data_IF_339970555408
#
_entry.id   IF_339970555408
#
_cell.length_a   1.000
_cell.length_b   1.000
_cell.length_c   1.000
_cell.angle_alpha   90.00
_cell.angle_beta   90.00
_cell.angle_gamma   90.00
#
_symmetry.space_group_name_H-M   'P 1'
#
loop_
_entity.id
_entity.type
_entity.pdbx_description
1 polymer ?
#
# COMPACT_ATOMS: atom_id res chain seq x y z
N UNK A 1 13.25 -2.58 3.54
CA UNK A 1 11.85 -3.21 2.42
C UNK A 1 12.28 -2.82 1.03
N UNK A 2 12.16 -4.00 -0.01
CA UNK A 2 12.57 -3.24 -1.20
C UNK A 2 11.57 -2.61 -1.99
N UNK A 3 11.53 -1.37 -2.74
CA UNK A 3 10.60 -0.37 -3.17
C UNK A 3 10.48 -1.26 -4.58
N UNK A 4 8.99 -0.84 -4.92
CA UNK A 4 8.99 -1.17 -5.69
C UNK A 4 8.57 -0.40 -7.02
N UNK A 5 7.74 0.89 -6.67
CA UNK A 5 7.64 1.68 -7.67
C UNK A 5 7.63 3.15 -6.53
N UNK A 6 8.32 4.05 -7.22
CA UNK A 6 8.02 6.11 -6.71
C UNK A 6 7.20 6.72 -7.68
N UNK A 7 6.38 7.03 -7.39
CA UNK A 7 5.61 7.88 -8.77
C UNK A 7 5.02 9.40 -7.79
N UNK A 8 4.86 10.28 -8.36
CA UNK A 8 4.26 11.57 -7.92
C UNK A 8 4.37 11.34 -6.29
N UNK A 9 5.91 11.31 -5.52
CA UNK A 9 5.94 11.43 -4.34
C UNK A 9 5.70 9.94 -3.92
N UNK A 10 4.84 9.01 -4.14
CA UNK A 10 4.47 8.02 -3.18
C UNK A 10 5.58 7.00 -3.53
N UNK A 11 6.03 6.33 -2.53
CA UNK A 11 6.52 5.43 -2.29
C UNK A 11 6.07 4.18 -2.02
N UNK A 12 6.01 2.56 -3.03
CA UNK A 12 4.78 1.71 -3.25
C UNK A 12 6.21 0.21 -2.58
N UNK A 13 5.86 -0.18 -1.74
CA UNK A 13 6.62 -1.22 -1.28
C UNK A 13 5.83 -2.50 -0.60
N UNK A 14 6.62 -3.35 0.59
CA UNK A 14 5.92 -4.95 1.09
C UNK A 14 6.70 -4.31 2.27
N UNK A 15 6.37 -4.89 3.75
CA UNK A 15 7.18 -5.29 4.75
C UNK A 15 7.19 -6.79 4.92
N UNK A 16 8.11 -6.83 5.71
CA UNK A 16 9.20 -8.52 5.56
C UNK A 16 7.89 -9.27 6.46
N UNK A 17 7.11 -8.83 7.15
CA UNK A 17 7.01 -9.45 8.45
C UNK A 17 5.49 -9.23 8.92
N UNK A 18 4.44 -9.35 8.09
CA UNK A 18 3.24 -9.40 7.83
C UNK A 18 2.45 -10.41 7.78
N UNK A 19 3.25 -11.59 8.37
CA UNK A 19 2.46 -13.15 8.34
C UNK A 19 1.86 -13.51 7.31
N UNK A 20 0.86 -13.80 7.65
CA UNK A 20 -0.43 -14.62 6.45
C UNK A 20 -1.26 -13.62 6.62
N UNK A 21 -0.95 -12.38 5.68
CA UNK A 21 -2.15 -11.59 5.37
C UNK A 21 -2.51 -12.00 3.82
N UNK A 22 -3.75 -11.57 3.53
CA UNK A 22 -3.70 -11.53 1.68
C UNK A 22 -2.56 -10.51 1.00
N UNK A 23 -2.56 -11.08 0.02
CA UNK A 23 -1.46 -10.17 -1.09
C UNK A 23 -1.85 -8.81 -1.10
N UNK A 24 -0.58 -7.93 -0.62
CA UNK A 24 -0.91 -6.24 -0.65
C UNK A 24 0.11 -5.38 -0.52
N UNK A 25 -0.05 -4.27 -1.13
CA UNK A 25 0.89 -3.39 -0.69
C UNK A 25 0.67 -2.26 -0.16
N UNK A 26 2.19 -1.84 0.71
CA UNK A 26 1.77 -0.56 1.02
C UNK A 26 2.43 0.73 0.24
N UNK A 27 2.07 1.78 0.42
CA UNK A 27 1.73 3.48 -0.12
C UNK A 27 2.33 4.16 0.72
N UNK A 28 3.54 5.14 0.69
CA UNK A 28 3.65 6.06 2.04
C UNK A 28 4.29 7.55 0.59
N UNK A 29 3.64 8.76 1.55
CA UNK A 29 3.98 10.33 1.06
C UNK A 29 3.94 11.02 2.28
N UNK A 30 5.18 11.26 2.68
CA UNK A 30 5.75 11.84 4.08
C UNK A 30 4.79 11.41 5.32
N UNK A 31 4.16 11.84 5.76
CA UNK A 31 3.45 11.60 7.01
C UNK A 31 2.28 10.62 6.59
N UNK A 32 1.81 10.43 5.49
CA UNK A 32 0.52 9.32 5.00
C UNK A 32 1.18 8.07 4.49
N UNK A 33 -0.11 7.27 4.85
CA UNK A 33 0.39 5.70 4.67
C UNK A 33 -0.85 5.15 4.72
N UNK A 34 -1.21 3.94 2.85
CA UNK A 34 -2.06 3.16 3.08
C UNK A 34 -1.61 1.88 2.27
N UNK A 35 -2.64 0.81 3.07
CA UNK A 35 -2.54 -0.64 2.45
C UNK A 35 -3.09 -0.87 1.76
N UNK A 36 -3.67 -1.81 0.36
CA UNK A 36 -4.49 -2.08 -0.52
C UNK A 36 -4.10 -3.66 -0.60
N UNK A 37 -5.47 -4.16 -0.14
CA UNK A 37 -5.33 -5.72 -0.70
C UNK A 37 -5.59 -5.54 -2.38
N UNK A 38 -4.46 -6.17 -2.63
CA UNK A 38 -4.57 -6.94 -4.12
C UNK A 38 -5.42 -8.07 -4.85
N UNK A 39 -6.11 -7.33 -5.51
CA UNK A 39 -7.53 -8.89 -5.95
C UNK A 39 -6.94 -9.41 -7.65
N UNK A 40 -6.32 -10.24 -7.56
CA UNK A 40 -5.55 -10.35 -8.56
C UNK A 40 -6.22 -11.37 -10.10
N UNK A 41 -7.35 -11.73 -9.10
CA UNK A 41 -8.27 -12.74 -10.22
C UNK A 41 -9.37 -11.52 -10.96
N UNK A 42 -9.56 -10.46 -10.46
CA UNK A 42 -10.63 -9.50 -10.93
C UNK A 42 -9.61 -7.96 -11.35
N UNK A 43 -8.50 -8.37 -10.75
CA UNK A 43 -7.60 -7.23 -11.60
C UNK A 43 -8.03 -5.79 -10.49
N UNK A 44 -8.26 -6.29 -9.88
CA UNK A 44 -8.88 -4.52 -8.45
C UNK A 44 -7.61 -4.25 -7.51
N UNK A 45 -8.03 -3.34 -6.64
CA UNK A 45 -7.34 -3.31 -5.61
C UNK A 45 -8.63 -3.15 -4.72
N UNK A 46 -8.66 -3.28 -3.48
CA UNK A 46 -8.94 -2.99 -2.08
C UNK A 46 -8.29 -1.69 -0.95
N UNK A 47 -8.91 -0.81 -0.53
CA UNK A 47 -7.99 -0.10 0.64
C UNK A 47 -8.33 -0.97 1.89
N UNK A 48 -6.88 -1.42 2.78
CA UNK A 48 -7.14 -2.25 3.73
C UNK A 48 -7.18 -1.46 5.06
N UNK A 49 -6.34 -0.36 5.24
CA UNK A 49 -6.28 0.51 5.63
C UNK A 49 -5.76 1.98 4.97
N UNK A 50 -5.57 3.56 5.73
CA UNK A 50 -5.14 4.54 5.56
C UNK A 50 -4.88 5.34 6.75
N UNK A 51 -3.65 5.78 7.20
CA UNK A 51 -3.55 6.84 8.06
C UNK A 51 -2.97 8.36 7.16
N UNK A 52 -3.88 9.51 8.06
CA UNK A 52 -3.20 11.09 7.75
C UNK A 52 -3.44 11.09 6.39
N UNK A 53 -4.55 10.28 5.37
CA UNK A 53 -5.22 10.49 4.27
C UNK A 53 -6.48 11.62 4.42
N UNK A 54 -6.16 12.79 4.62
CA UNK A 54 -6.99 13.84 4.75
C UNK A 54 -7.81 13.77 3.34
N UNK A 55 -8.83 14.32 3.09
CA UNK A 55 -9.72 14.67 1.84
C UNK A 55 -8.74 15.96 2.08
N UNK A 56 -9.10 16.91 0.58
CA UNK A 56 -8.21 18.20 0.74
C UNK A 56 -9.58 18.65 0.16
#
# INVERSE_FOLDING_TARGET
>A
MPTVLVVKGWRLFFYANEGNEPIHIHARNGGTECKFWLKVDVFDIEEAWSHAMTPR
#
